data_IF_553984135747
#
_entry.id   IF_553984135747
#
_cell.length_a   1.000
_cell.length_b   1.000
_cell.length_c   1.000
_cell.angle_alpha   90.00
_cell.angle_beta   90.00
_cell.angle_gamma   90.00
#
_symmetry.space_group_name_H-M   'P 1'
#
loop_
_entity.id
_entity.type
_entity.pdbx_description
1 polymer ?
#
# COMPACT_ATOMS: atom_id res chain seq x y z
N UNK A 1 -23.59 1.63 43.86
CA UNK A 1 -23.53 1.02 42.66
C UNK A 1 -24.82 1.43 42.00
N UNK A 2 -24.25 2.28 41.20
CA UNK A 2 -25.29 2.68 39.99
C UNK A 2 -24.49 3.52 38.72
N UNK A 3 -23.40 2.76 38.01
CA UNK A 3 -22.47 3.19 37.02
C UNK A 3 -22.42 2.36 35.93
N UNK A 4 -22.43 0.98 36.02
CA UNK A 4 -22.06 0.30 34.79
C UNK A 4 -23.38 0.12 33.84
N UNK A 5 -24.38 0.51 34.35
CA UNK A 5 -25.70 -0.06 33.25
C UNK A 5 -25.21 1.29 32.00
N UNK A 6 -24.96 2.46 32.25
CA UNK A 6 -24.84 3.72 31.63
C UNK A 6 -23.80 3.78 30.44
N UNK A 7 -22.86 2.54 30.31
CA UNK A 7 -21.66 2.13 29.37
C UNK A 7 -21.68 0.92 28.79
N UNK A 8 -22.96 0.71 28.94
CA UNK A 8 -23.27 -0.88 27.51
C UNK A 8 -23.51 -0.39 26.02
N UNK A 9 -22.82 -0.49 25.44
CA UNK A 9 -22.40 0.20 23.98
C UNK A 9 -23.92 -0.34 23.51
N UNK A 10 -24.94 0.93 22.80
CA UNK A 10 -25.84 0.72 22.38
C UNK A 10 -25.91 -0.47 21.35
N UNK A 11 -26.63 -1.39 21.53
CA UNK A 11 -26.53 -2.51 20.86
C UNK A 11 -27.24 -2.13 18.73
N UNK A 12 -27.77 -1.38 18.36
CA UNK A 12 -27.93 -0.52 17.06
C UNK A 12 -26.71 0.05 16.54
N UNK A 13 -25.58 0.39 18.13
CA UNK A 13 -24.10 0.62 17.45
C UNK A 13 -23.52 -0.64 16.85
N UNK A 14 -23.40 -1.54 18.02
CA UNK A 14 -22.53 -2.86 17.79
C UNK A 14 -22.85 -3.22 16.51
N UNK A 15 -24.47 -3.72 16.07
CA UNK A 15 -24.68 -4.14 15.13
C UNK A 15 -24.07 -3.62 13.84
N UNK A 16 -24.07 -2.19 13.73
CA UNK A 16 -23.40 -1.49 12.47
C UNK A 16 -21.95 -1.39 12.45
N UNK A 17 -21.77 -1.20 13.77
CA UNK A 17 -20.10 -1.79 13.73
C UNK A 17 -19.60 -3.10 13.05
N UNK A 18 -20.64 -4.07 13.46
CA UNK A 18 -20.23 -5.48 12.84
C UNK A 18 -20.20 -6.13 11.42
N UNK A 19 -21.00 -5.16 10.89
CA UNK A 19 -21.11 -4.81 9.45
C UNK A 19 -20.03 -3.69 8.91
N UNK A 20 -19.93 -3.16 9.08
CA UNK A 20 -19.01 -2.48 8.81
C UNK A 20 -17.99 -3.32 8.84
N UNK A 21 -17.83 -4.16 9.69
CA UNK A 21 -15.96 -4.72 9.61
C UNK A 21 -16.18 -5.82 9.13
N UNK A 22 -17.24 -6.63 8.90
CA UNK A 22 -17.36 -7.68 7.72
C UNK A 22 -17.68 -7.15 6.94
N UNK A 23 -17.87 -5.71 6.01
CA UNK A 23 -17.23 -5.70 4.54
C UNK A 23 -16.23 -4.59 4.67
N UNK A 24 -15.41 -4.29 5.30
CA UNK A 24 -14.00 -4.35 5.65
C UNK A 24 -13.05 -5.13 5.53
N UNK A 25 -13.63 -5.90 6.14
CA UNK A 25 -12.52 -7.43 5.99
C UNK A 25 -12.77 -7.70 4.57
N UNK A 26 -13.93 -8.08 4.02
CA UNK A 26 -13.66 -8.07 2.38
C UNK A 26 -13.15 -7.66 1.43
N UNK A 27 -13.25 -6.51 1.65
CA UNK A 27 -12.24 -5.43 1.07
C UNK A 27 -10.86 -5.66 1.39
N UNK A 28 -10.84 -5.75 2.64
CA UNK A 28 -8.97 -6.08 3.20
C UNK A 28 -8.36 -7.36 1.89
N UNK A 29 -9.49 -8.99 2.06
CA UNK A 29 -9.15 -9.84 1.41
C UNK A 29 -9.15 -9.42 -0.15
N UNK A 30 -9.68 -9.01 -0.58
CA UNK A 30 -10.00 -8.64 -2.22
C UNK A 30 -8.55 -7.83 -2.35
N UNK A 31 -8.18 -6.77 -1.36
CA UNK A 31 -6.85 -5.92 -2.17
C UNK A 31 -5.56 -6.68 -2.01
N UNK A 32 -5.72 -7.83 -1.08
CA UNK A 32 -4.69 -8.94 -0.81
C UNK A 32 -4.51 -9.39 -1.67
N UNK A 33 -5.49 -10.35 -2.26
CA UNK A 33 -5.97 -10.74 -3.58
C UNK A 33 -5.36 -10.60 -4.82
N UNK A 34 -5.61 -9.24 -4.87
CA UNK A 34 -5.27 -8.26 -6.23
C UNK A 34 -3.92 -7.99 -6.02
N UNK A 35 -3.46 -8.00 -4.66
CA UNK A 35 -1.95 -7.53 -4.88
C UNK A 35 -1.10 -9.08 -5.04
N UNK A 36 -1.54 -9.79 -4.27
CA UNK A 36 -0.81 -11.05 -4.79
C UNK A 36 -1.02 -11.68 -6.10
N UNK A 37 -1.73 -11.26 -7.09
CA UNK A 37 -2.17 -11.93 -8.32
C UNK A 37 -1.19 -10.83 -9.20
N UNK A 38 -1.36 -9.40 -8.57
CA UNK A 38 -0.14 -8.82 -9.52
C UNK A 38 1.46 -9.06 -9.00
N UNK A 39 1.67 -9.48 -7.99
CA UNK A 39 3.25 -10.03 -7.39
C UNK A 39 2.91 -11.42 -8.67
N UNK A 40 1.93 -12.62 -8.63
CA UNK A 40 2.13 -13.64 -8.93
C UNK A 40 2.50 -13.28 -10.67
N UNK A 41 1.72 -12.31 -11.04
CA UNK A 41 1.75 -11.85 -12.43
C UNK A 41 3.29 -11.11 -12.85
N UNK A 42 3.40 -10.32 -12.04
CA UNK A 42 5.12 -10.06 -12.06
C UNK A 42 5.97 -11.28 -12.30
N UNK A 43 5.72 -12.05 -11.56
CA UNK A 43 6.87 -12.87 -11.20
C UNK A 43 6.81 -14.12 -12.11
N UNK A 44 5.78 -14.63 -12.76
CA UNK A 44 5.72 -15.31 -13.94
C UNK A 44 5.81 -14.46 -15.46
N UNK A 45 4.78 -13.77 -15.47
CA UNK A 45 5.16 -12.85 -16.90
C UNK A 45 6.82 -12.11 -17.13
N UNK A 46 7.56 -11.93 -16.09
CA UNK A 46 9.04 -11.83 -16.17
C UNK A 46 8.64 -10.16 -16.82
N UNK A 47 7.55 -9.41 -16.35
CA UNK A 47 7.19 -7.86 -16.91
C UNK A 47 8.43 -6.96 -16.61
N UNK A 48 9.04 -7.49 -15.19
CA UNK A 48 9.95 -6.32 -14.51
C UNK A 48 10.81 -6.49 -15.31
N UNK A 49 11.61 -7.59 -15.90
CA UNK A 49 12.99 -7.80 -16.70
C UNK A 49 12.62 -6.91 -18.15
N UNK A 50 11.55 -6.93 -18.35
CA UNK A 50 11.33 -6.75 -19.81
C UNK A 50 11.22 -4.75 -19.22
N UNK A 51 10.58 -4.40 -18.04
CA UNK A 51 10.58 -2.99 -18.17
C UNK A 51 12.20 -2.49 -17.67
N UNK A 52 12.40 -2.94 -16.91
CA UNK A 52 14.09 -2.67 -16.89
C UNK A 52 14.76 -2.62 -17.96
N UNK A 53 14.56 -3.47 -19.19
CA UNK A 53 15.40 -3.44 -20.53
C UNK A 53 15.10 -2.57 -21.32
N UNK A 54 13.81 -2.12 -21.37
CA UNK A 54 12.93 -0.77 -22.16
C UNK A 54 13.90 0.49 -21.42
N UNK A 55 14.83 0.42 -20.12
CA UNK A 55 15.47 1.76 -19.40
C UNK A 55 16.09 1.92 -19.99
N UNK A 56 17.30 3.18 -20.78
CA UNK A 56 17.88 3.10 -21.43
C UNK A 56 19.42 3.57 -20.28
N UNK A 57 18.71 3.73 -18.78
CA UNK A 57 19.85 4.70 -17.92
C UNK A 57 20.73 3.36 -16.78
N UNK A 58 21.84 4.16 -16.39
CA UNK A 58 22.49 3.53 -16.01
C UNK A 58 21.93 3.12 -14.13
N UNK A 59 22.26 2.19 -13.17
CA UNK A 59 22.03 2.33 -11.95
C UNK A 59 22.91 3.22 -11.27
N UNK A 60 22.52 4.11 -10.05
CA UNK A 60 20.49 3.58 -10.01
C UNK A 60 19.71 4.17 -10.09
N UNK A 61 19.61 5.45 -10.96
CA UNK A 61 18.35 6.19 -12.04
C UNK A 61 17.77 5.21 -12.67
N UNK A 62 18.00 3.94 -13.09
CA UNK A 62 16.93 2.88 -14.00
C UNK A 62 16.32 2.53 -12.55
N UNK A 63 16.92 2.37 -11.20
CA UNK A 63 16.27 1.21 -10.10
C UNK A 63 14.96 2.29 -9.79
N UNK A 64 15.59 2.98 -9.41
CA UNK A 64 14.48 4.61 -9.03
C UNK A 64 13.18 4.82 -9.98
N UNK A 65 13.52 4.72 -11.14
CA UNK A 65 12.41 5.06 -12.46
C UNK A 65 11.88 3.68 -12.27
N UNK A 66 12.28 2.54 -12.44
CA UNK A 66 11.41 1.28 -12.24
C UNK A 66 10.34 1.25 -10.77
N UNK A 67 10.90 1.77 -9.35
CA UNK A 67 10.12 1.78 -8.30
C UNK A 67 9.01 2.92 -8.43
N UNK A 68 9.32 4.16 -9.17
CA UNK A 68 8.85 4.73 -9.72
C UNK A 68 7.02 4.41 -10.18
N UNK A 69 7.47 3.60 -11.43
CA UNK A 69 6.27 2.97 -12.21
C UNK A 69 5.77 1.83 -11.03
N UNK A 70 6.59 0.82 -10.81
CA UNK A 70 5.88 0.12 -10.13
C UNK A 70 4.68 0.68 -8.92
N UNK A 71 5.36 1.67 -8.53
CA UNK A 71 4.37 1.74 -6.84
C UNK A 71 3.33 2.83 -7.89
N UNK A 72 3.26 3.56 -9.22
CA UNK A 72 2.13 4.38 -9.78
C UNK A 72 1.19 3.57 -10.12
N UNK A 73 1.92 1.81 -10.75
CA UNK A 73 1.18 1.36 -12.05
C UNK A 73 0.42 0.55 -10.52
N UNK A 74 0.95 0.07 -9.77
CA UNK A 74 0.05 0.19 -7.80
C UNK A 74 -1.01 0.47 -7.46
N UNK A 75 -0.51 2.06 -7.40
CA UNK A 75 -1.05 2.59 -6.73
C UNK A 75 -2.50 3.09 -7.58
N UNK A 76 -1.90 3.18 -8.96
CA UNK A 76 -3.55 2.80 -10.11
C UNK A 76 -4.82 2.11 -9.92
N UNK A 77 -4.46 0.78 -10.02
CA UNK A 77 -4.98 -0.61 -9.37
C UNK A 77 -5.39 0.08 -8.23
N UNK A 78 -5.15 0.21 -7.40
CA UNK A 78 -5.54 0.06 -5.87
C UNK A 78 -6.27 1.43 -5.71
N UNK A 79 -6.05 2.55 -6.01
CA UNK A 79 -7.11 3.44 -5.88
C UNK A 79 -8.38 3.80 -5.85
N UNK A 80 -9.02 3.00 -7.06
CA UNK A 80 -10.53 2.38 -6.96
C UNK A 80 -10.76 1.64 -5.69
N UNK A 81 -10.01 0.83 -5.36
CA UNK A 81 -10.81 -0.06 -3.92
C UNK A 81 -10.35 0.64 -3.00
N UNK A 82 -9.27 1.65 -2.93
CA UNK A 82 -8.59 2.38 -1.40
C UNK A 82 -9.61 3.61 -1.58
N UNK A 83 -10.46 4.05 -2.52
CA UNK A 83 -11.16 5.05 -2.53
C UNK A 83 -12.63 4.48 -2.03
N UNK A 84 -13.13 3.49 -2.09
CA UNK A 84 -14.39 2.88 -1.98
C UNK A 84 -13.62 2.34 -0.52
N UNK A 85 -12.77 2.17 0.18
CA UNK A 85 -12.54 1.31 1.85
C UNK A 85 -12.41 2.69 2.65
N UNK A 86 -11.21 3.73 1.93
CA UNK A 86 -11.28 4.65 2.96
C UNK A 86 -12.46 6.13 2.89
N UNK A 87 -13.11 6.10 1.96
CA UNK A 87 -13.84 7.46 1.37
C UNK A 87 -15.44 6.92 1.84
N UNK A 88 -15.86 5.85 1.29
CA UNK A 88 -17.08 5.73 0.45
C UNK A 88 -17.69 4.51 1.93
N UNK A 89 -17.35 4.16 2.59
CA UNK A 89 -17.34 3.19 3.28
C UNK A 89 -17.56 3.60 4.75
N UNK A 90 -16.59 5.05 5.62
CA UNK A 90 -16.60 5.94 6.45
C UNK A 90 -17.76 6.52 6.50
N UNK A 91 -17.85 7.51 4.94
CA UNK A 91 -19.13 8.63 5.07
C UNK A 91 -20.73 7.82 5.12
N UNK A 92 -20.59 6.31 4.29
CA UNK A 92 -21.92 5.45 4.63
C UNK A 92 -22.60 5.85 5.63
N UNK A 93 -21.53 5.56 6.87
CA UNK A 93 -21.38 4.92 7.82
C UNK A 93 -21.50 6.23 9.03
N UNK A 94 -21.61 7.31 8.46
CA UNK A 94 -21.21 8.56 9.07
C UNK A 94 -20.07 9.25 10.30
N UNK A 95 -19.17 7.83 9.80
CA UNK A 95 -17.78 7.85 10.77
C UNK A 95 -17.04 8.49 10.53
N UNK A 96 -16.78 9.76 8.99
CA UNK A 96 -16.34 10.12 8.53
C UNK A 96 -16.26 11.27 8.32
N UNK A 97 -15.84 12.88 8.69
CA UNK A 97 -16.08 14.09 8.21
C UNK A 97 -15.42 14.78 7.30
N UNK A 98 -14.49 14.16 6.82
CA UNK A 98 -12.79 14.57 6.46
C UNK A 98 -13.66 14.40 4.28
N UNK A 99 -13.29 15.52 4.07
CA UNK A 99 -13.19 15.96 2.72
C UNK A 99 -12.54 15.66 1.45
N UNK A 100 -13.30 15.29 0.05
CA UNK A 100 -12.62 14.87 -0.82
C UNK A 100 -11.10 15.09 -0.91
N UNK A 101 -11.02 16.24 -1.11
CA UNK A 101 -9.65 17.09 -0.85
C UNK A 101 -8.65 16.34 -0.22
N UNK A 102 -9.14 16.53 1.19
CA UNK A 102 -8.48 16.01 2.26
C UNK A 102 -7.73 14.85 2.43
N UNK A 103 -9.06 13.38 1.62
CA UNK A 103 -8.23 12.25 1.20
C UNK A 103 -6.86 12.22 0.39
N UNK A 104 -7.69 12.90 -0.90
CA UNK A 104 -6.80 13.39 -2.18
C UNK A 104 -5.38 13.49 -1.47
N UNK A 105 -4.84 14.91 -0.72
CA UNK A 105 -4.10 15.44 -0.20
C UNK A 105 -3.26 14.11 0.79
N UNK A 106 -4.21 13.59 1.66
CA UNK A 106 -3.05 12.19 2.64
C UNK A 106 -2.79 11.16 1.44
N UNK A 107 -3.40 10.72 0.84
CA UNK A 107 -2.88 9.81 -0.49
C UNK A 107 -1.90 10.20 -1.26
N UNK A 108 -1.76 11.63 -1.50
CA UNK A 108 -0.89 12.13 -2.28
C UNK A 108 0.93 11.99 -1.28
N UNK A 109 0.31 12.65 0.31
CA UNK A 109 1.51 12.55 0.76
C UNK A 109 1.96 10.67 1.07
N UNK A 110 1.04 10.16 1.49
CA UNK A 110 1.71 8.58 1.30
C UNK A 110 2.27 8.03 0.55
N UNK A 111 2.01 8.52 -1.10
CA UNK A 111 2.31 7.79 -2.05
C UNK A 111 3.96 8.90 -2.04
N UNK A 112 3.97 10.11 -1.52
CA UNK A 112 5.43 10.60 -1.48
C UNK A 112 6.42 10.16 -0.90
N UNK A 113 5.70 9.72 0.29
CA UNK A 113 6.79 9.46 1.86
C UNK A 113 7.01 7.93 1.70
N UNK A 114 6.33 7.12 0.72
CA UNK A 114 6.87 5.85 0.17
C UNK A 114 8.04 5.49 -1.00
N UNK A 115 7.50 7.18 -2.10
CA UNK A 115 8.75 7.00 -2.61
C UNK A 115 9.98 7.52 -1.88
N UNK A 116 10.52 8.26 -1.40
CA UNK A 116 11.28 8.92 -0.14
C UNK A 116 11.47 7.62 0.20
N UNK A 117 10.95 6.78 1.16
CA UNK A 117 11.27 5.83 1.77
C UNK A 117 12.23 4.88 0.53
N UNK A 118 11.49 4.37 -0.52
CA UNK A 118 11.86 3.40 -1.20
C UNK A 118 13.06 3.60 -1.83
N UNK A 119 13.55 5.38 -2.61
CA UNK A 119 14.43 5.90 -2.64
C UNK A 119 15.79 5.46 -2.06
N UNK A 120 15.48 5.99 -0.85
CA UNK A 120 16.33 5.94 0.19
C UNK A 120 16.54 4.13 1.00
N UNK A 121 15.67 3.43 0.71
CA UNK A 121 16.18 2.22 1.04
C UNK A 121 16.67 1.69 -0.43
N UNK A 122 16.96 2.21 -1.07
CA UNK A 122 17.66 0.94 -2.51
C UNK A 122 18.79 2.13 -2.32
N UNK A 123 19.18 3.06 -2.11
CA UNK A 123 20.27 4.01 -2.01
C UNK A 123 21.20 3.31 -0.21
N UNK A 124 20.86 3.03 0.31
CA UNK A 124 21.01 2.06 1.45
C UNK A 124 21.58 0.57 1.35
N UNK A 125 20.41 0.47 0.18
CA UNK A 125 21.03 -1.19 0.29
C UNK A 125 22.33 -1.53 -1.01
N UNK A 126 22.55 -0.43 -1.79
CA UNK A 126 23.61 -0.05 -2.77
C UNK A 126 24.77 0.20 -2.05
N UNK A 127 24.00 1.43 -1.59
CA UNK A 127 25.74 1.42 -0.40
C UNK A 127 26.04 0.40 0.37
N UNK A 128 25.64 -0.51 0.95
CA UNK A 128 25.87 -1.34 1.50
C UNK A 128 26.62 -2.41 1.20
N UNK A 129 25.89 -3.14 0.03
CA UNK A 129 26.70 -4.06 -0.97
C UNK A 129 27.97 -3.16 -1.43
N UNK A 130 28.31 -1.87 -1.82
CA UNK A 130 29.40 -1.55 -2.77
C UNK A 130 30.78 -1.66 -0.83
N UNK A 131 29.88 -1.48 0.41
CA UNK A 131 30.92 -1.23 2.01
C UNK A 131 31.42 -3.12 2.58
N UNK A 132 30.04 -4.25 1.68
CA UNK A 132 30.81 -5.52 2.12
C UNK A 132 30.53 -6.32 1.04
N UNK A 133 31.47 -6.04 -0.18
CA UNK A 133 31.45 -6.86 -0.97
C UNK A 133 32.04 -8.55 -0.44
N UNK A 134 32.49 -8.71 0.77
CA UNK A 134 32.69 -10.01 1.24
C UNK A 134 31.96 -10.62 2.28
N UNK A 135 30.64 -10.36 1.78
CA UNK A 135 29.66 -11.02 2.56
C UNK A 135 28.62 -11.15 1.77
N UNK A 136 28.30 -10.92 0.63
CA UNK A 136 27.25 -11.06 -0.44
C UNK A 136 26.96 -12.31 -0.67
N UNK A 137 28.26 -13.27 -0.43
CA UNK A 137 28.19 -15.00 -1.24
C UNK A 137 27.42 -15.65 -0.07
N UNK A 138 26.87 -14.97 1.58
CA UNK A 138 25.78 -15.78 2.27
C UNK A 138 24.61 -15.08 2.01
N UNK A 139 24.24 -14.28 1.32
CA UNK A 139 23.38 -13.59 0.57
C UNK A 139 22.26 -14.25 -0.12
N UNK A 140 23.29 -14.95 -1.05
CA UNK A 140 23.09 -16.23 -2.28
C UNK A 140 22.69 -17.72 -1.88
N UNK A 141 22.57 -18.07 -0.95
CA UNK A 141 21.56 -19.17 -0.71
C UNK A 141 20.32 -18.92 0.12
#
# INVERSE_FOLDING_TARGET
>A
MMTLAQNAPDPARQQKAREYSKLSRRLLSLELGIGAILLLALLFTGVSARLVSFLPFASPWSAALYLLILVLGYGIIMAPLGYYQDFVLPHRYGLSTQNVIGWLKDKAKSLLLGLVLGLCLVTVIYWLMEWLPSLWWLADI
#
